data_IF_896579066438
#
_entry.id   IF_896579066438
#
_cell.length_a   1.000
_cell.length_b   1.000
_cell.length_c   1.000
_cell.angle_alpha   90.00
_cell.angle_beta   90.00
_cell.angle_gamma   90.00
#
_symmetry.space_group_name_H-M   'P 1'
#
loop_
_entity.id
_entity.type
_entity.pdbx_description
1 polymer ?
#
# COMPACT_ATOMS: atom_id res chain seq x y z
N UNK A 1 15.80 -2.29 -13.25
CA UNK A 1 15.00 -3.62 -13.48
C UNK A 1 13.88 -2.95 -14.54
N UNK A 2 13.16 -4.16 -15.06
CA UNK A 2 12.62 -3.72 -16.23
C UNK A 2 10.84 -4.03 -15.94
N UNK A 3 9.92 -3.08 -16.16
CA UNK A 3 8.37 -2.83 -15.99
C UNK A 3 7.65 -4.20 -15.69
N UNK A 4 7.95 -4.80 -16.24
CA UNK A 4 7.12 -6.24 -16.55
C UNK A 4 7.25 -7.04 -14.73
N UNK A 5 8.39 -6.93 -14.46
CA UNK A 5 9.63 -7.30 -12.94
C UNK A 5 8.75 -6.57 -11.68
N UNK A 6 8.51 -5.43 -12.22
CA UNK A 6 7.41 -4.18 -11.21
C UNK A 6 6.59 -4.79 -10.83
N UNK A 7 5.77 -5.15 -11.97
CA UNK A 7 4.04 -5.09 -12.36
C UNK A 7 3.62 -6.56 -11.59
N UNK A 8 4.58 -7.62 -12.27
CA UNK A 8 4.64 -9.10 -11.71
C UNK A 8 4.74 -9.17 -10.10
N UNK A 9 5.55 -8.27 -9.55
CA UNK A 9 6.13 -8.39 -7.90
C UNK A 9 5.05 -7.35 -7.41
N UNK A 10 4.53 -6.81 -8.00
CA UNK A 10 2.91 -5.82 -7.01
C UNK A 10 2.15 -6.45 -7.32
N UNK A 11 1.72 -6.85 -8.24
CA UNK A 11 0.78 -8.07 -8.17
C UNK A 11 0.50 -9.18 -7.19
N UNK A 12 1.54 -9.77 -6.90
CA UNK A 12 2.15 -11.23 -5.85
C UNK A 12 1.84 -10.42 -4.68
N UNK A 13 2.38 -9.17 -4.41
CA UNK A 13 2.90 -8.40 -3.33
C UNK A 13 1.13 -7.94 -2.65
N UNK A 14 0.50 -7.77 -3.21
CA UNK A 14 -0.94 -7.14 -3.42
C UNK A 14 -2.04 -8.76 -2.85
N UNK A 15 -1.80 -9.57 -3.77
CA UNK A 15 -2.21 -11.22 -3.62
C UNK A 15 -1.85 -11.48 -2.16
N UNK A 16 -0.34 -11.59 -1.45
CA UNK A 16 -0.39 -11.27 0.03
C UNK A 16 -0.93 -10.76 0.90
N UNK A 17 -1.02 -9.81 0.67
CA UNK A 17 -1.72 -8.39 1.34
C UNK A 17 -2.73 -8.59 1.70
N UNK A 18 -3.23 -8.97 0.98
CA UNK A 18 -5.18 -9.61 1.00
C UNK A 18 -5.28 -11.18 1.38
N UNK A 19 -4.86 -11.86 0.52
CA UNK A 19 -4.80 -13.19 0.88
C UNK A 19 -4.22 -13.96 2.55
N UNK A 20 -2.98 -13.53 2.55
CA UNK A 20 -2.53 -13.78 3.40
C UNK A 20 -2.22 -13.28 4.61
N UNK A 21 -2.51 -12.23 4.92
CA UNK A 21 -2.27 -11.26 6.17
C UNK A 21 -3.60 -10.77 6.36
N UNK A 22 -4.33 -9.61 5.39
CA UNK A 22 -5.38 -8.81 6.02
C UNK A 22 -6.63 -10.09 5.88
N UNK A 23 -7.03 -10.76 4.86
CA UNK A 23 -7.98 -11.96 5.31
C UNK A 23 -7.69 -12.78 6.14
N UNK A 24 -7.17 -13.32 6.69
CA UNK A 24 -6.60 -14.48 8.26
C UNK A 24 -6.78 -13.32 8.87
N UNK A 25 -6.39 -12.09 9.08
CA UNK A 25 -6.22 -11.22 9.88
C UNK A 25 -8.02 -10.75 10.49
N UNK A 26 -8.47 -10.90 9.48
CA UNK A 26 -10.08 -9.90 9.66
C UNK A 26 -10.74 -11.60 9.88
N UNK A 27 -10.61 -12.73 9.46
CA UNK A 27 -11.19 -13.78 9.97
C UNK A 27 -11.11 -13.76 11.45
N UNK A 28 -10.24 -13.59 11.70
CA UNK A 28 -9.93 -13.20 13.70
C UNK A 28 -10.11 -12.38 14.60
N UNK A 29 -11.01 -11.43 13.58
CA UNK A 29 -11.83 -10.21 13.74
C UNK A 29 -11.15 -8.89 14.18
N UNK A 30 -9.86 -9.22 13.64
CA UNK A 30 -8.61 -7.89 13.29
C UNK A 30 -9.11 -6.72 12.79
N UNK A 31 -9.88 -6.82 11.34
CA UNK A 31 -10.15 -6.05 10.54
C UNK A 31 -9.25 -6.16 9.30
N UNK A 32 -9.18 -5.21 8.20
CA UNK A 32 -8.30 -5.36 6.98
C UNK A 32 -6.78 -4.66 7.48
N UNK A 33 -6.51 -3.58 8.62
CA UNK A 33 -5.94 -2.78 8.28
C UNK A 33 -4.41 -3.42 8.49
N UNK A 34 -3.13 -3.20 7.71
CA UNK A 34 -2.05 -3.23 7.91
C UNK A 34 -1.02 -2.63 8.21
N UNK A 35 0.25 -2.62 8.26
CA UNK A 35 1.26 -1.62 8.69
C UNK A 35 2.23 -1.71 7.95
N UNK A 36 3.08 -0.94 7.70
CA UNK A 36 4.56 -0.39 7.08
C UNK A 36 5.00 -1.30 8.63
N UNK A 37 6.24 -1.82 7.77
CA UNK A 37 7.58 -2.75 8.72
C UNK A 37 8.56 -2.39 8.21
N UNK A 38 10.29 -2.13 8.80
CA UNK A 38 11.51 -2.89 8.17
C UNK A 38 11.09 -3.15 6.84
N UNK A 39 11.76 -3.19 5.64
CA UNK A 39 11.27 -4.28 4.60
C UNK A 39 10.45 -4.33 4.16
N UNK A 40 8.93 -3.90 4.52
CA UNK A 40 7.69 -4.15 4.13
C UNK A 40 6.79 -3.90 4.95
N UNK A 41 5.63 -4.93 5.43
CA UNK A 41 4.44 -4.32 5.52
C UNK A 41 4.10 -5.96 6.24
N UNK A 42 2.85 -5.86 7.41
CA UNK A 42 2.50 -6.54 8.28
C UNK A 42 1.36 -6.74 8.84
N UNK A 43 0.52 -7.76 9.82
CA UNK A 43 -0.52 -7.41 10.03
C UNK A 43 -0.44 -6.89 11.54
N UNK A 44 -1.22 -6.13 11.63
CA UNK A 44 -1.72 -5.21 12.98
C UNK A 44 -2.18 -6.11 14.04
N UNK A 45 -3.07 -6.77 13.87
CA UNK A 45 -3.56 -7.89 14.99
C UNK A 45 -3.48 -8.80 14.19
N UNK A 46 -3.58 -10.36 15.19
CA UNK A 46 -3.34 -11.97 15.16
C UNK A 46 -3.63 -12.22 13.68
N UNK A 47 -3.34 -13.26 12.64
CA UNK A 47 -2.29 -13.52 13.33
C UNK A 47 -0.76 -12.77 13.26
N UNK A 48 0.21 -12.51 14.04
CA UNK A 48 1.50 -11.88 13.95
C UNK A 48 2.36 -12.27 12.72
N UNK A 49 2.12 -11.91 11.71
CA UNK A 49 2.15 -12.26 10.02
C UNK A 49 3.72 -10.62 9.53
N UNK A 50 4.20 -11.04 8.80
CA UNK A 50 5.00 -9.52 8.19
C UNK A 50 5.76 -10.80 6.84
N UNK A 51 5.78 -9.40 5.95
CA UNK A 51 6.87 -9.16 4.69
C UNK A 51 7.91 -8.66 4.87
N UNK A 52 9.16 -9.24 4.34
CA UNK A 52 10.45 -8.42 4.33
C UNK A 52 10.53 -9.10 2.90
N UNK A 53 10.58 -8.23 2.48
CA UNK A 53 11.19 -8.36 1.27
C UNK A 53 10.51 -9.74 0.16
N UNK A 54 10.76 -10.75 0.04
CA UNK A 54 10.62 -11.71 -0.73
C UNK A 54 10.46 -13.11 0.27
N UNK A 55 10.24 -12.64 1.44
CA UNK A 55 9.87 -13.95 2.74
C UNK A 55 8.78 -13.20 3.80
N UNK A 56 7.81 -14.42 4.15
CA UNK A 56 6.78 -14.50 5.04
C UNK A 56 7.61 -14.73 5.93
N UNK A 57 7.50 -13.70 7.15
CA UNK A 57 8.10 -14.04 8.56
C UNK A 57 6.53 -14.13 9.14
N UNK A 58 7.16 -15.48 10.49
CA UNK A 58 5.84 -15.64 11.26
C UNK A 58 6.37 -16.14 12.72
N UNK A 59 5.77 -15.81 13.68
CA UNK A 59 6.52 -15.92 15.04
C UNK A 59 7.21 -17.07 15.39
N UNK A 60 7.37 -18.52 14.38
CA UNK A 60 8.45 -19.39 14.57
C UNK A 60 9.24 -19.84 13.38
N UNK A 61 9.21 -18.53 12.55
CA UNK A 61 10.22 -18.75 11.33
C UNK A 61 9.87 -17.84 9.95
N UNK A 62 10.30 -18.65 9.21
CA UNK A 62 10.14 -17.74 7.93
C UNK A 62 9.86 -18.48 6.76
N UNK A 63 9.25 -18.03 5.78
CA UNK A 63 8.44 -18.76 4.22
C UNK A 63 8.79 -18.29 3.16
N UNK A 64 9.43 -18.57 2.39
CA UNK A 64 9.64 -17.96 1.31
C UNK A 64 8.36 -18.13 0.25
N UNK A 65 8.59 -16.39 -0.36
CA UNK A 65 7.41 -16.56 -0.71
C UNK A 65 7.26 -17.19 -2.72
N UNK A 66 7.45 -18.87 -2.42
CA UNK A 66 6.83 -19.49 -3.81
C UNK A 66 5.79 -20.27 -3.85
N UNK A 67 5.62 -20.97 -4.80
CA UNK A 67 4.36 -21.51 -4.80
C UNK A 67 2.90 -20.88 -4.95
N UNK A 68 2.06 -21.06 -4.50
CA UNK A 68 0.75 -20.82 -4.14
C UNK A 68 0.60 -19.76 -3.49
N UNK A 69 -0.50 -19.21 -3.42
CA UNK A 69 -1.10 -18.19 -1.89
C UNK A 69 -1.23 -19.01 -1.24
N UNK A 70 -2.33 -20.02 -1.40
CA UNK A 70 -2.86 -21.04 -0.67
C UNK A 70 -1.59 -21.96 0.00
N UNK A 71 -0.65 -21.96 -0.48
CA UNK A 71 0.80 -23.24 0.19
C UNK A 71 1.25 -22.31 0.84
N UNK A 72 1.71 -21.23 0.71
CA UNK A 72 2.29 -20.26 1.41
C UNK A 72 1.47 -19.99 2.40
N UNK A 73 -0.04 -19.32 2.93
CA UNK A 73 -0.78 -19.58 3.62
C UNK A 73 -0.69 -20.72 4.83
N UNK A 74 -0.96 -21.86 3.94
CA UNK A 74 -0.82 -22.77 4.56
C UNK A 74 0.25 -23.36 5.65
N UNK A 75 1.44 -23.12 5.15
CA UNK A 75 2.45 -22.97 5.75
C UNK A 75 3.34 -22.07 7.11
N UNK A 76 2.16 -21.03 6.62
CA UNK A 76 2.55 -19.75 7.46
C UNK A 76 1.52 -20.32 8.85
N UNK A 77 0.22 -21.39 8.78
CA UNK A 77 -0.70 -21.86 9.80
C UNK A 77 -2.20 -20.56 9.20
N UNK A 78 -2.04 -20.51 8.50
CA UNK A 78 -3.24 -19.86 8.06
C UNK A 78 -3.76 -20.33 6.94
N UNK A 79 -5.14 -20.30 6.80
CA UNK A 79 -5.74 -20.33 5.42
C UNK A 79 -5.79 -19.05 4.66
N UNK A 80 -5.71 -18.74 3.28
CA UNK A 80 -6.10 -17.99 2.34
C UNK A 80 -7.09 -17.33 2.01
N UNK A 81 -7.77 -16.36 2.30
CA UNK A 81 -9.05 -15.45 2.35
C UNK A 81 -9.13 -14.17 1.50
N UNK A 82 -9.98 -14.38 0.44
CA UNK A 82 -10.16 -13.26 0.13
C UNK A 82 -11.12 -12.39 0.50
N UNK A 83 -11.08 -11.14 0.21
CA UNK A 83 -11.96 -9.89 1.14
C UNK A 83 -13.38 -9.29 0.37
N UNK A 84 -13.45 -10.31 -0.96
CA UNK A 84 -14.91 -9.89 -1.62
C UNK A 84 -16.18 -9.35 -1.08
N UNK A 85 -16.08 -10.33 -0.27
CA UNK A 85 -17.30 -9.89 0.92
C UNK A 85 -17.26 -8.64 1.65
N UNK A 86 -16.20 -8.20 1.72
CA UNK A 86 -16.01 -7.04 2.93
C UNK A 86 -15.87 -5.91 1.66
N UNK A 87 -14.90 -5.36 0.55
CA UNK A 87 -14.77 -4.32 -0.26
C UNK A 87 -15.13 -4.93 -1.83
N UNK A 88 -15.16 -3.92 -2.79
CA UNK A 88 -15.15 -4.11 -4.29
C UNK A 88 -13.87 -3.40 -4.56
N UNK A 89 -12.71 -4.17 -5.44
CA UNK A 89 -12.22 -3.44 -6.62
C UNK A 89 -10.71 -4.10 -6.19
N UNK A 90 -10.02 -5.34 -5.32
CA UNK A 90 -9.54 -6.01 -4.65
C UNK A 90 -8.76 -6.35 -6.25
N UNK A 91 -7.16 -6.93 -5.88
CA UNK A 91 -6.79 -7.24 -6.85
C UNK A 91 -7.15 -8.90 -7.45
N UNK A 92 -8.14 -9.31 -7.30
CA UNK A 92 -8.80 -10.25 -7.98
C UNK A 92 -7.63 -11.69 -8.15
N UNK A 93 -7.40 -11.86 -7.31
CA UNK A 93 -6.29 -13.09 -7.04
C UNK A 93 -6.63 -14.52 -6.58
N UNK A 94 -6.52 -15.67 -7.32
CA UNK A 94 -6.93 -16.70 -6.73
C UNK A 94 -6.08 -17.36 -5.43
N UNK A 95 -6.23 -18.10 -4.89
CA UNK A 95 -5.51 -18.65 -3.69
C UNK A 95 -4.28 -19.73 -4.45
N UNK A 96 -4.93 -20.41 -5.46
CA UNK A 96 -4.27 -21.34 -6.44
C UNK A 96 -2.82 -20.36 -7.62
N UNK A 97 -3.38 -19.00 -7.72
CA UNK A 97 -2.26 -18.39 -8.28
C UNK A 97 -0.96 -18.66 -8.06
N UNK A 98 0.33 -18.68 -8.57
CA UNK A 98 1.60 -18.32 -8.43
C UNK A 98 2.25 -17.27 -8.11
N UNK A 99 3.07 -17.10 -7.11
CA UNK A 99 3.78 -16.00 -6.74
C UNK A 99 5.50 -16.05 -7.92
N UNK A 100 5.47 -14.80 -7.80
CA UNK A 100 6.81 -14.29 -8.84
C UNK A 100 6.97 -12.73 -8.30
N UNK A 101 8.05 -13.47 -7.39
CA UNK A 101 8.70 -12.03 -6.79
C UNK A 101 10.15 -11.92 -7.37
N UNK A 102 10.36 -10.69 -7.76
CA UNK A 102 11.84 -10.20 -8.12
C UNK A 102 12.30 -8.97 -6.25
N UNK A 103 13.42 -9.77 -5.79
CA UNK A 103 13.31 -9.00 -5.16
C UNK A 103 13.92 -7.70 -5.22
N UNK A 104 14.72 -7.25 -6.16
CA UNK A 104 14.32 -5.89 -6.43
C UNK A 104 13.87 -4.83 -6.51
N UNK A 105 12.65 -5.34 -7.21
CA UNK A 105 10.82 -4.40 -6.93
C UNK A 105 10.57 -4.67 -5.96
N UNK A 106 10.65 -6.10 -4.95
CA UNK A 106 10.17 -6.09 -3.47
C UNK A 106 10.75 -4.75 -2.32
N UNK A 107 11.84 -4.57 -3.21
CA UNK A 107 12.82 -3.46 -2.63
C UNK A 107 12.46 -2.44 -2.72
N UNK A 108 12.00 -2.09 -4.15
CA UNK A 108 11.75 -0.87 -4.51
C UNK A 108 10.31 -0.53 -3.87
N UNK A 109 9.07 -1.51 -3.77
CA UNK A 109 7.83 -1.22 -3.24
C UNK A 109 8.04 -0.91 -1.27
N UNK A 110 8.95 -1.80 -1.02
CA UNK A 110 9.13 -1.56 0.54
C UNK A 110 9.62 -0.27 0.79
N UNK A 111 10.61 0.49 -0.07
CA UNK A 111 11.10 1.28 0.17
C UNK A 111 10.27 2.59 0.11
N UNK A 112 9.75 2.42 -0.93
CA UNK A 112 8.42 3.52 -1.26
C UNK A 112 7.42 3.64 0.20
N UNK A 113 6.60 2.76 0.69
CA UNK A 113 6.00 2.58 1.47
C UNK A 113 6.55 2.86 2.73
N UNK A 114 7.49 2.90 2.90
CA UNK A 114 8.22 3.20 4.35
C UNK A 114 8.39 5.01 4.51
N UNK A 115 9.14 5.28 2.82
CA UNK A 115 9.07 6.42 2.69
C UNK A 115 7.63 7.25 2.59
N UNK A 116 6.58 6.88 1.79
CA UNK A 116 5.33 6.64 2.48
C UNK A 116 5.33 7.35 3.88
N UNK A 117 5.56 6.13 4.65
CA UNK A 117 4.82 6.32 5.93
C UNK A 117 5.65 7.24 6.46
N UNK A 118 6.81 7.41 6.79
CA UNK A 118 7.04 8.61 7.57
C UNK A 118 7.37 10.27 7.13
N UNK A 119 6.75 10.22 5.59
CA UNK A 119 6.16 11.55 5.01
C UNK A 119 4.83 11.81 5.87
N UNK A 120 3.64 10.58 5.92
CA UNK A 120 2.36 11.12 6.38
C UNK A 120 2.77 11.03 8.00
N UNK A 121 3.31 10.61 8.48
CA UNK A 121 3.29 11.00 10.08
C UNK A 121 4.14 11.98 10.24
N UNK A 122 4.70 12.85 9.51
CA UNK A 122 5.42 14.07 9.22
C UNK A 122 4.33 15.07 9.17
N UNK A 123 3.17 14.96 8.28
CA UNK A 123 2.28 16.03 7.13
C UNK A 123 1.28 15.66 8.46
N UNK A 124 0.94 14.60 9.44
CA UNK A 124 -0.35 14.61 10.51
C UNK A 124 0.35 13.60 11.42
N UNK A 125 0.95 13.60 13.16
CA UNK A 125 0.96 12.88 13.75
C UNK A 125 0.11 12.03 14.57
N UNK A 126 -1.19 12.90 14.45
CA UNK A 126 -2.00 12.40 15.10
C UNK A 126 -2.89 10.92 14.27
N UNK A 127 -2.75 11.18 12.84
CA UNK A 127 -3.24 9.77 12.26
C UNK A 127 -2.35 8.67 12.18
N UNK A 128 -2.33 7.38 11.82
CA UNK A 128 -2.07 6.27 11.48
C UNK A 128 -1.81 5.98 10.28
N UNK A 129 -0.69 5.66 9.57
CA UNK A 129 -0.91 5.50 8.30
C UNK A 129 -0.95 4.03 8.47
N UNK A 130 -2.20 3.29 7.50
CA UNK A 130 -2.14 2.24 7.17
C UNK A 130 -1.86 1.66 5.69
N UNK A 131 -1.42 0.59 5.63
CA UNK A 131 -1.66 -0.46 3.93
C UNK A 131 -2.78 -0.62 3.74
N UNK A 132 -3.56 -0.50 3.16
CA UNK A 132 -5.35 -0.70 2.49
C UNK A 132 -4.62 -1.88 1.89
N UNK A 133 -5.23 -3.15 2.45
CA UNK A 133 -5.44 -4.59 1.11
C UNK A 133 -6.00 -3.96 0.16
N UNK A 134 -7.29 -3.44 0.05
CA UNK A 134 -7.94 -3.01 -1.00
C UNK A 134 -7.27 -1.90 -2.27
N UNK A 135 -6.52 -1.36 -2.15
CA UNK A 135 -5.63 -0.19 -3.29
C UNK A 135 -4.16 -0.90 -2.87
N UNK A 136 -3.36 -1.44 -1.82
CA UNK A 136 -2.39 -1.84 -1.67
C UNK A 136 -1.46 -0.97 -1.69
N UNK A 137 -2.30 0.34 -1.24
CA UNK A 137 -1.29 1.55 -0.72
C UNK A 137 -1.29 2.12 0.66
N UNK A 138 -0.03 2.90 0.99
CA UNK A 138 -0.03 3.77 2.23
C UNK A 138 -1.22 4.89 2.65
N UNK A 139 -1.45 4.99 3.01
CA UNK A 139 -1.91 6.30 2.87
C UNK A 139 -2.56 6.92 4.90
N UNK A 140 -3.31 8.19 4.35
CA UNK A 140 -3.86 8.75 5.81
C UNK A 140 -5.37 9.33 5.27
N UNK A 141 -6.21 9.70 5.87
CA UNK A 141 -6.89 11.19 5.33
C UNK A 141 -7.05 12.02 6.53
N UNK A 142 -7.09 13.00 5.95
CA UNK A 142 -7.39 14.24 6.86
C UNK A 142 -8.10 15.48 6.44
N UNK A 143 -9.47 15.73 6.95
CA UNK A 143 -10.14 16.87 6.83
C UNK A 143 -10.77 16.53 5.31
N UNK A 144 -10.96 15.57 4.56
CA UNK A 144 -11.69 15.04 3.39
C UNK A 144 -10.38 14.86 2.82
N UNK A 145 -9.52 14.96 2.73
CA UNK A 145 -7.88 14.43 1.58
C UNK A 145 -7.65 13.44 1.95
N UNK A 146 -7.26 12.68 1.19
CA UNK A 146 -6.80 11.52 1.34
C UNK A 146 -4.89 11.42 1.09
N UNK A 147 -4.45 10.97 1.53
CA UNK A 147 -2.77 11.30 0.92
C UNK A 147 -1.80 10.16 1.37
N UNK A 148 -1.29 9.59 0.28
CA UNK A 148 -0.65 8.41 0.37
C UNK A 148 0.49 8.28 -0.53
N UNK A 149 0.63 6.66 -0.91
CA UNK A 149 1.90 6.80 -1.92
C UNK A 149 1.32 4.82 -2.11
N UNK A 150 1.45 4.81 -3.52
CA UNK A 150 0.62 3.51 -3.93
C UNK A 150 1.88 3.12 -4.90
N UNK A 151 2.40 2.00 -4.83
CA UNK A 151 3.02 0.75 -5.41
C UNK A 151 2.57 1.50 -6.69
N UNK A 152 2.47 1.77 -7.59
CA UNK A 152 1.94 1.88 -9.10
C UNK A 152 0.46 1.30 -9.48
N UNK A 153 0.14 1.69 -10.66
CA UNK A 153 -1.09 0.59 -10.80
C UNK A 153 -1.20 0.99 -12.50
N UNK A 154 -2.22 0.44 -12.77
CA UNK A 154 -2.31 0.49 -14.92
C UNK A 154 -2.37 1.88 -15.74
N UNK A 155 -2.52 2.83 -14.46
CA UNK A 155 -2.33 4.43 -15.04
C UNK A 155 -0.96 4.91 -14.76
N UNK A 156 -0.28 4.72 -13.57
CA UNK A 156 0.87 4.83 -13.14
C UNK A 156 1.84 3.94 -12.74
N UNK A 157 3.01 3.06 -13.90
CA UNK A 157 3.26 2.03 -13.63
C UNK A 157 4.08 1.32 -12.26
N UNK A 158 5.02 3.09 -11.91
CA UNK A 158 6.08 2.81 -11.15
C UNK A 158 5.38 3.75 -9.84
N UNK A 159 5.78 3.63 -8.73
CA UNK A 159 5.45 4.02 -7.07
C UNK A 159 5.14 5.56 -7.06
N UNK A 160 4.44 5.89 -7.34
CA UNK A 160 3.68 7.19 -6.72
C UNK A 160 3.04 7.61 -5.28
N UNK A 161 3.65 9.52 -5.23
CA UNK A 161 2.44 9.61 -3.99
C UNK A 161 1.43 10.13 -5.03
N UNK A 162 0.39 10.42 -4.09
CA UNK A 162 -1.60 11.24 -4.24
C UNK A 162 -1.71 11.76 -3.37
N UNK A 163 -2.01 12.98 -3.86
CA UNK A 163 -3.30 13.90 -2.83
C UNK A 163 -4.84 13.54 -3.25
N UNK A 164 -5.65 12.82 -2.73
CA UNK A 164 -7.13 12.79 -3.24
C UNK A 164 -8.05 13.81 -2.55
N UNK A 165 -8.68 14.56 -2.81
CA UNK A 165 -9.49 15.45 -1.97
C UNK A 165 -10.76 14.83 -2.44
N UNK A 166 -11.95 14.30 -1.42
CA UNK A 166 -13.34 14.22 -1.59
C UNK A 166 -13.58 14.75 -2.58
N UNK A 167 -14.05 15.85 -2.82
CA UNK A 167 -14.59 17.40 -3.82
C UNK A 167 -13.02 17.40 -4.59
N UNK A 168 -13.75 17.12 -5.98
CA UNK A 168 -13.03 16.84 -7.27
C UNK A 168 -11.95 18.58 -7.15
N UNK A 169 -10.62 19.05 -7.47
CA UNK A 169 -10.41 20.05 -7.89
C UNK A 169 -9.75 20.30 -9.25
N UNK A 170 -9.32 21.39 -9.38
CA UNK A 170 -8.72 21.80 -10.95
C UNK A 170 -7.45 22.76 -10.56
N UNK A 171 -6.65 23.02 -11.44
CA UNK A 171 -5.61 23.57 -11.46
C UNK A 171 -4.60 22.80 -12.25
N UNK A 172 -2.94 23.58 -12.10
CA UNK A 172 -2.08 22.76 -12.54
C UNK A 172 -1.57 21.85 -11.53
N UNK A 173 -1.86 22.00 -9.82
CA UNK A 173 -1.38 20.88 -9.37
C UNK A 173 -2.30 19.82 -9.24
N UNK A 174 -3.34 20.08 -9.70
CA UNK A 174 -4.64 18.83 -9.53
C UNK A 174 -4.80 17.78 -10.91
N UNK A 175 -3.57 17.53 -11.19
CA UNK A 175 -3.02 16.66 -12.51
C UNK A 175 -3.97 15.50 -12.57
N UNK A 176 -4.52 14.81 -12.15
CA UNK A 176 -5.07 13.59 -12.05
C UNK A 176 -6.43 13.36 -11.70
N UNK A 177 -7.44 12.81 -12.14
CA UNK A 177 -8.58 13.12 -11.91
C UNK A 177 -9.17 12.50 -10.61
N UNK A 178 -8.16 11.58 -9.76
CA UNK A 178 -8.27 11.83 -8.64
C UNK A 178 -8.35 12.87 -7.56
N UNK A 179 -7.39 13.71 -8.04
CA UNK A 179 -6.52 14.81 -7.09
C UNK A 179 -5.29 15.04 -7.94
N UNK A 180 -3.87 14.95 -7.11
CA UNK A 180 -2.68 15.10 -7.85
C UNK A 180 -1.92 13.81 -7.54
N UNK A 181 -1.31 13.47 -8.52
CA UNK A 181 0.03 12.13 -7.95
C UNK A 181 1.33 13.15 -8.67
N UNK A 182 2.25 12.35 -7.99
CA UNK A 182 3.64 12.49 -8.37
C UNK A 182 4.11 10.89 -8.10
N UNK A 183 5.34 10.72 -9.75
CA UNK A 183 6.29 9.41 -9.48
C UNK A 183 7.46 9.73 -8.40
N UNK A 184 7.83 8.73 -7.82
CA UNK A 184 8.64 9.01 -6.49
C UNK A 184 9.96 8.78 -6.92
N UNK A 185 9.58 8.52 -8.19
CA UNK A 185 11.28 9.30 -8.91
C UNK A 185 11.43 10.27 -9.11
N UNK A 186 10.34 11.80 -9.21
CA UNK A 186 10.49 12.90 -8.94
C UNK A 186 10.83 13.31 -7.64
N UNK A 187 10.56 12.74 -6.67
CA UNK A 187 10.80 13.49 -5.40
C UNK A 187 12.47 13.17 -5.06
N UNK A 188 12.88 13.46 -5.24
CA UNK A 188 14.74 12.63 -4.38
C UNK A 188 14.99 13.49 -3.92
N UNK A 189 14.74 14.65 -3.18
CA UNK A 189 15.07 15.00 -1.99
C UNK A 189 14.64 14.59 -0.75
N UNK A 190 14.80 14.48 0.60
CA UNK A 190 14.08 13.99 1.90
C UNK A 190 12.81 14.78 1.49
N UNK A 191 12.92 16.06 1.74
CA UNK A 191 11.30 16.98 1.82
C UNK A 191 10.45 16.50 0.70
N UNK A 192 11.28 16.35 -0.18
CA UNK A 192 9.47 16.76 -1.60
C UNK A 192 8.85 15.76 -1.09
N UNK A 193 8.93 14.24 -0.87
CA UNK A 193 7.09 13.94 -0.61
C UNK A 193 6.62 14.42 0.43
N UNK A 194 7.14 15.44 1.56
CA UNK A 194 6.17 15.84 2.57
C UNK A 194 5.84 17.33 2.10
N UNK A 195 6.18 18.10 0.99
CA UNK A 195 6.16 18.48 0.52
C UNK A 195 5.29 18.87 -0.14
N UNK A 196 5.08 17.90 -1.11
CA UNK A 196 3.87 17.83 -2.13
C UNK A 196 2.63 17.67 -1.26
N UNK A 197 2.60 16.72 -0.17
CA UNK A 197 1.42 16.57 0.84
C UNK A 197 0.96 17.88 1.41
N UNK A 198 1.87 18.71 1.82
CA UNK A 198 1.91 20.06 2.59
C UNK A 198 1.04 21.02 1.85
N UNK A 199 1.74 21.27 -0.12
CA UNK A 199 0.98 21.85 -0.72
C UNK A 199 -0.34 21.15 -1.39
N UNK A 200 -0.61 20.28 -1.45
CA UNK A 200 -1.94 19.33 -1.56
C UNK A 200 -3.09 20.02 -0.27
N UNK A 201 -2.51 19.66 0.82
CA UNK A 201 -3.07 20.10 2.27
C UNK A 201 -3.53 21.50 2.12
N UNK A 202 -2.60 22.71 1.88
CA UNK A 202 -2.75 23.89 1.10
C UNK A 202 -3.80 24.28 0.70
N UNK A 203 -3.60 23.90 -0.46
CA UNK A 203 -4.60 24.06 -2.07
C UNK A 203 -6.20 23.16 -1.62
N UNK A 204 -6.36 22.52 -0.80
CA UNK A 204 -7.03 21.98 -0.27
C UNK A 204 -8.33 22.86 0.61
N UNK A 205 -7.84 23.60 1.36
CA UNK A 205 -8.25 24.17 2.22
C UNK A 205 -8.62 25.60 1.73
N UNK A 206 -8.06 25.96 1.27
CA UNK A 206 -8.32 27.33 0.30
C UNK A 206 -9.35 27.31 -0.38
N UNK A 207 -9.68 26.27 -0.98
CA UNK A 207 -11.01 25.93 -1.96
C UNK A 207 -12.19 25.60 -1.12
N UNK A 208 -11.92 25.89 0.35
CA UNK A 208 -13.60 25.43 1.35
C UNK A 208 -13.66 26.72 1.85
N UNK A 209 -13.36 27.54 1.81
CA UNK A 209 -13.55 29.25 1.99
C UNK A 209 -13.87 30.20 0.96
N UNK A 210 -14.87 29.58 -0.05
CA UNK A 210 -15.79 30.55 -1.23
C UNK A 210 -16.87 30.06 -1.23
N UNK A 211 -17.63 29.27 0.12
CA UNK A 211 -19.13 29.41 0.24
C UNK A 211 -19.46 29.66 1.16
#
# INVERSE_FOLDING_TARGET
MDERSLAVTRRSLHGVAELVLAGPQYRTGGGIRLRIVPGGFGTVNAPDLRIEGDTLVTPTGSIRLTGTYAEVAAAAGVEARRLDDVYSGGPKISADDQLEIDPAAARLLADAFASGEAALRTLDPQQTPVLWPEHFDVGITVDEVNYGVSPGDDGIPEPYAYVGPWTPRTGDFWNAPFGASRPMTELTEPSDLTDFFRTGQSLASVAGRDL
#
